data_IF_676634371196
#
_entry.id   IF_676634371196
#
_cell.length_a   1.000
_cell.length_b   1.000
_cell.length_c   1.000
_cell.angle_alpha   90.00
_cell.angle_beta   90.00
_cell.angle_gamma   90.00
#
_symmetry.space_group_name_H-M   'P 1'
#
loop_
_entity.id
_entity.type
_entity.pdbx_description
1 polymer ?
#
# COMPACT_ATOMS: atom_id res chain seq x y z
N UNK A 1 -1.77 -10.18 -14.40
CA UNK A 1 -1.75 -8.68 -14.38
C UNK A 1 -1.03 -8.11 -13.39
N UNK A 2 0.37 -7.09 -13.61
CA UNK A 2 1.04 -6.69 -12.88
C UNK A 2 0.00 -5.96 -12.22
N UNK A 3 -0.37 -5.27 -11.55
CA UNK A 3 -0.82 -4.30 -10.61
C UNK A 3 -0.98 -4.20 -9.01
N UNK A 4 0.22 -3.57 -8.78
CA UNK A 4 0.31 -3.63 -7.44
C UNK A 4 -0.60 -2.16 -6.86
N UNK A 5 -0.93 -2.50 -5.29
CA UNK A 5 -1.82 -0.95 -5.11
C UNK A 5 -0.65 -0.34 -4.82
N UNK A 6 -1.04 0.96 -5.06
CA UNK A 6 -0.69 2.50 -4.82
C UNK A 6 -0.77 2.61 -2.76
N UNK A 7 -2.05 2.70 -2.95
CA UNK A 7 -2.21 2.77 -1.83
C UNK A 7 -3.91 2.26 -1.71
N UNK A 8 -4.62 2.78 0.10
CA UNK A 8 -6.20 1.73 0.16
C UNK A 8 -6.40 3.16 0.70
N UNK A 9 -8.12 3.48 0.75
CA UNK A 9 -8.67 4.24 0.93
C UNK A 9 -9.34 3.19 1.90
N UNK A 10 -9.93 3.94 3.29
CA UNK A 10 -10.58 3.01 4.57
C UNK A 10 -11.99 4.43 5.13
N UNK A 11 -12.86 4.03 5.45
CA UNK A 11 -14.05 5.01 5.79
C UNK A 11 -13.95 4.25 7.28
N UNK A 12 -13.77 4.83 8.52
CA UNK A 12 -13.04 4.63 9.72
C UNK A 12 -13.65 5.96 10.48
N UNK A 13 -14.76 6.33 10.85
CA UNK A 13 -15.85 7.43 10.67
C UNK A 13 -15.36 8.81 10.04
N UNK A 14 -13.75 9.33 9.67
CA UNK A 14 -13.42 9.61 8.85
C UNK A 14 -12.90 9.08 7.47
N UNK A 15 -12.58 9.77 6.21
CA UNK A 15 -11.31 9.20 5.65
C UNK A 15 -9.77 8.81 5.79
N UNK A 16 -9.35 7.68 5.52
CA UNK A 16 -8.10 7.25 5.92
C UNK A 16 -7.66 6.52 4.47
N UNK A 17 -6.56 7.71 4.33
CA UNK A 17 -5.55 7.00 3.39
C UNK A 17 -4.41 6.75 3.23
N UNK A 18 -4.46 5.27 2.78
CA UNK A 18 -2.85 4.81 3.32
C UNK A 18 -1.98 5.04 2.07
N UNK A 19 -0.86 5.27 2.23
CA UNK A 19 0.25 5.55 0.65
C UNK A 19 1.29 4.40 0.93
N UNK A 20 1.41 3.37 0.16
CA UNK A 20 2.39 2.16 0.38
C UNK A 20 3.98 2.70 0.44
N UNK A 21 3.42 3.49 -0.92
CA UNK A 21 5.04 3.90 -1.27
C UNK A 21 5.72 4.84 -0.86
N UNK A 22 5.09 6.04 0.29
CA UNK A 22 5.82 6.61 1.17
C UNK A 22 5.59 6.16 2.80
N UNK A 23 5.02 4.86 2.79
CA UNK A 23 5.08 4.39 4.41
C UNK A 23 4.53 5.40 5.28
N UNK A 24 3.54 5.72 4.94
CA UNK A 24 2.50 6.65 5.64
C UNK A 24 1.03 6.63 5.37
N UNK A 25 0.30 6.99 6.59
CA UNK A 25 -1.20 7.11 7.28
C UNK A 25 -1.45 8.18 6.81
N UNK A 26 -2.24 8.90 6.28
CA UNK A 26 -3.06 9.86 6.31
C UNK A 26 -4.69 9.68 6.80
N UNK A 27 -5.32 10.71 7.50
CA UNK A 27 -6.13 10.84 8.29
C UNK A 27 -6.63 12.13 7.89
N UNK A 28 -7.88 12.33 7.46
CA UNK A 28 -8.60 13.32 7.13
C UNK A 28 -9.91 13.91 7.73
N UNK A 29 -9.95 14.33 9.14
CA UNK A 29 -10.99 15.02 9.66
C UNK A 29 -11.66 16.48 9.20
N UNK A 30 -13.14 15.73 9.19
CA UNK A 30 -13.93 17.15 8.54
C UNK A 30 -14.51 17.88 10.15
N UNK A 31 -14.44 18.73 10.58
CA UNK A 31 -14.74 19.59 11.78
C UNK A 31 -15.94 20.13 11.55
N UNK A 32 -16.93 19.54 11.60
CA UNK A 32 -18.41 20.03 11.14
C UNK A 32 -18.50 21.15 12.08
N UNK A 33 -19.27 22.41 11.75
CA UNK A 33 -20.07 23.00 12.15
C UNK A 33 -21.52 22.85 12.60
N UNK A 34 -22.17 24.05 13.12
CA UNK A 34 -23.97 23.88 13.73
C UNK A 34 -24.63 23.74 12.74
N UNK A 35 -23.62 23.46 11.22
CA UNK A 35 -25.10 23.51 9.80
C UNK A 35 -24.20 22.65 9.21
N UNK A 36 -23.41 21.44 9.87
CA UNK A 36 -23.73 20.34 9.39
C UNK A 36 -22.51 20.22 7.82
N UNK A 37 -21.77 20.93 7.58
CA UNK A 37 -21.15 21.65 6.82
C UNK A 37 -19.56 21.46 7.30
N UNK A 38 -18.32 20.91 6.42
CA UNK A 38 -16.98 21.09 7.02
C UNK A 38 -16.58 22.42 6.52
N UNK A 39 -16.66 22.71 7.77
CA UNK A 39 -15.70 25.26 8.06
C UNK A 39 -14.02 24.12 7.76
N UNK A 40 -13.31 23.34 8.36
CA UNK A 40 -11.93 23.22 8.42
C UNK A 40 -11.49 21.56 8.31
N UNK A 41 -10.82 21.52 7.30
CA UNK A 41 -10.09 20.15 7.10
C UNK A 41 -8.94 19.84 8.08
N UNK A 42 -8.80 18.94 9.08
CA UNK A 42 -7.48 18.49 9.86
C UNK A 42 -7.38 17.12 8.80
N UNK A 43 -5.54 17.25 9.12
CA UNK A 43 -4.86 16.09 8.44
C UNK A 43 -3.86 15.46 9.59
N UNK A 44 -3.91 14.48 9.76
CA UNK A 44 -2.92 13.57 10.66
C UNK A 44 -2.10 12.79 9.62
N UNK A 45 -1.04 13.23 9.67
CA UNK A 45 0.13 12.14 9.12
C UNK A 45 0.86 11.00 10.07
N UNK A 46 1.26 9.59 9.52
CA UNK A 46 1.86 9.00 10.28
C UNK A 46 2.76 8.32 9.56
N UNK A 47 4.14 8.12 10.05
CA UNK A 47 4.89 7.42 9.04
C UNK A 47 5.11 5.81 10.28
N UNK A 48 5.01 4.90 9.44
CA UNK A 48 5.18 3.25 9.68
C UNK A 48 6.63 3.24 9.13
N UNK A 49 7.42 2.18 9.70
CA UNK A 49 8.52 1.20 8.58
C UNK A 49 7.83 0.39 6.98
N UNK A 50 9.05 -0.33 6.90
CA UNK A 50 8.80 -0.95 5.74
C UNK A 50 7.96 -1.91 5.99
N UNK A 51 8.51 -2.81 6.87
CA UNK A 51 7.94 -4.00 7.63
C UNK A 51 6.58 -3.88 7.94
N UNK A 52 6.42 -2.89 8.57
CA UNK A 52 4.68 -2.64 9.31
C UNK A 52 3.88 -2.41 8.13
N UNK A 53 4.55 -1.45 6.72
CA UNK A 53 3.71 -1.22 6.00
C UNK A 53 3.17 -2.27 5.03
N UNK A 54 4.37 -3.42 4.45
CA UNK A 54 4.47 -4.70 3.80
C UNK A 54 3.57 -5.64 4.85
N UNK A 55 3.65 -5.61 5.98
CA UNK A 55 2.47 -6.63 6.89
C UNK A 55 1.20 -6.26 6.40
N UNK A 56 1.36 -4.42 6.84
CA UNK A 56 -0.49 -3.95 6.42
C UNK A 56 -1.20 -4.13 4.93
N UNK A 57 -0.13 -3.86 4.34
CA UNK A 57 -0.26 -3.81 2.77
C UNK A 57 -0.99 -5.28 2.36
N UNK A 58 -0.39 -6.50 3.14
CA UNK A 58 -0.88 -7.52 2.85
C UNK A 58 -1.77 -8.31 3.41
N UNK A 59 -2.00 -7.93 4.50
CA UNK A 59 -2.97 -8.15 5.44
C UNK A 59 -5.17 -7.32 4.64
N UNK A 60 -4.61 -6.40 3.79
CA UNK A 60 -5.22 -5.52 3.60
C UNK A 60 -5.87 -6.17 2.26
N UNK A 61 -4.95 -6.46 1.72
CA UNK A 61 -5.31 -7.45 0.27
C UNK A 61 -5.71 -8.67 0.27
N UNK A 62 -5.54 -9.57 1.18
CA UNK A 62 -5.68 -10.84 1.04
C UNK A 62 -6.61 -11.17 2.50
N UNK A 63 -6.44 -10.50 3.27
CA UNK A 63 -7.54 -10.59 4.75
C UNK A 63 -8.64 -10.11 5.08
N UNK A 64 -9.33 -9.45 3.99
CA UNK A 64 -10.73 -8.84 4.26
C UNK A 64 -11.80 -9.77 4.36
N UNK A 65 -12.03 -10.11 5.58
CA UNK A 65 -12.98 -10.90 6.10
C UNK A 65 -12.49 -12.72 5.77
N UNK A 66 -11.16 -12.87 5.45
CA UNK A 66 -10.64 -14.26 5.67
C UNK A 66 -9.31 -14.45 6.42
N UNK A 67 -8.81 -15.27 7.04
CA UNK A 67 -8.05 -15.37 8.35
C UNK A 67 -6.52 -15.89 7.33
N UNK A 68 -5.82 -15.25 7.81
CA UNK A 68 -4.36 -15.59 6.98
C UNK A 68 -3.64 -15.83 8.01
N UNK A 69 -3.00 -17.45 7.52
CA UNK A 69 -2.41 -18.04 8.59
C UNK A 69 -0.73 -17.45 9.24
N UNK A 70 -0.70 -17.74 9.79
CA UNK A 70 1.23 -17.19 10.59
C UNK A 70 2.19 -17.43 9.50
N UNK A 71 2.38 -18.55 8.73
CA UNK A 71 2.86 -19.08 7.94
C UNK A 71 3.01 -18.42 6.74
N UNK A 72 1.62 -17.77 5.77
CA UNK A 72 1.60 -17.39 4.78
C UNK A 72 2.16 -15.58 5.31
N UNK A 73 1.65 -15.74 5.83
CA UNK A 73 2.47 -13.86 6.42
C UNK A 73 3.88 -14.03 6.56
N UNK A 74 4.69 -15.14 7.74
CA UNK A 74 6.15 -14.92 7.22
C UNK A 74 6.76 -15.31 6.11
N UNK A 75 5.96 -16.32 4.98
CA UNK A 75 6.59 -16.56 4.08
C UNK A 75 6.60 -15.30 2.51
N UNK A 76 5.05 -14.46 2.65
CA UNK A 76 4.89 -13.31 1.96
C UNK A 76 5.49 -11.68 2.60
N UNK A 77 5.82 -11.41 3.25
CA UNK A 77 6.01 -10.40 4.44
C UNK A 77 7.17 -10.84 4.51
N UNK A 78 7.84 -11.25 4.43
CA UNK A 78 9.14 -11.74 5.23
C UNK A 78 9.96 -12.08 4.39
N UNK A 79 10.04 -13.71 3.83
CA UNK A 79 10.85 -14.57 3.51
C UNK A 79 11.33 -14.42 1.60
N UNK A 80 10.29 -13.82 1.10
CA UNK A 80 10.05 -13.51 -0.16
C UNK A 80 10.85 -12.12 -0.46
N UNK A 81 11.12 -11.60 0.86
CA UNK A 81 11.62 -9.86 0.99
C UNK A 81 13.08 -10.19 1.44
N UNK A 82 13.54 -11.45 1.59
CA UNK A 82 15.11 -11.83 2.11
C UNK A 82 15.03 -11.09 3.78
N UNK A 83 13.89 -11.23 3.90
CA UNK A 83 14.04 -10.55 5.63
C UNK A 83 13.89 -11.88 6.40
N UNK A 84 15.13 -12.17 7.84
CA UNK A 84 14.91 -13.17 8.35
C UNK A 84 13.12 -12.93 9.33
N UNK A 85 12.85 -13.80 9.05
CA UNK A 85 11.44 -14.79 9.96
C UNK A 85 11.85 -15.10 10.72
N UNK A 86 11.00 -15.00 11.40
CA UNK A 86 10.39 -15.70 12.66
C UNK A 86 9.17 -15.21 13.44
N UNK A 87 8.52 -16.13 14.39
CA UNK A 87 7.59 -15.71 15.05
C UNK A 87 7.44 -14.87 15.95
N UNK A 88 8.73 -14.55 16.66
CA UNK A 88 8.50 -12.95 17.32
C UNK A 88 9.09 -11.89 16.74
N UNK A 89 9.47 -11.67 15.61
CA UNK A 89 9.46 -10.82 14.77
C UNK A 89 8.25 -10.27 14.36
N UNK A 90 7.23 -11.26 13.67
CA UNK A 90 5.77 -10.98 13.31
C UNK A 90 5.25 -10.12 14.85
N UNK A 91 5.50 -11.50 15.85
CA UNK A 91 4.35 -10.45 16.89
C UNK A 91 4.99 -9.33 17.00
N UNK A 92 6.07 -9.16 16.91
CA UNK A 92 6.91 -7.72 17.49
C UNK A 92 6.29 -6.63 16.60
N UNK A 93 6.10 -6.79 15.08
CA UNK A 93 6.14 -6.02 14.15
C UNK A 93 4.52 -5.77 14.52
N UNK A 94 3.52 -7.31 14.73
CA UNK A 94 2.29 -6.84 15.02
C UNK A 94 1.33 -5.82 15.57
N UNK A 95 2.24 -6.15 16.81
CA UNK A 95 2.07 -5.48 17.90
C UNK A 95 2.23 -4.15 17.66
N UNK A 96 3.34 -3.71 17.59
CA UNK A 96 4.02 -2.27 17.03
C UNK A 96 2.66 -1.44 15.86
N UNK A 97 2.55 -2.06 14.99
CA UNK A 97 1.61 -2.21 13.89
C UNK A 97 0.12 -1.26 14.82
N UNK A 98 -0.40 -2.25 15.26
CA UNK A 98 -1.71 -2.22 15.94
C UNK A 98 -1.91 -1.40 17.18
N UNK A 99 -0.68 -1.22 18.02
CA UNK A 99 -0.46 0.03 18.61
C UNK A 99 -0.25 1.91 17.80
N UNK A 100 0.50 1.84 16.64
CA UNK A 100 0.31 2.67 15.64
C UNK A 100 -1.36 3.20 15.08
N UNK A 101 -2.08 1.92 14.44
CA UNK A 101 -2.89 2.32 14.10
C UNK A 101 -3.85 2.68 14.98
N UNK A 102 -4.17 2.06 16.53
CA UNK A 102 -5.16 2.58 17.80
C UNK A 102 -4.75 4.31 17.71
N UNK A 103 -3.29 4.85 18.19
CA UNK A 103 -2.95 6.17 17.85
C UNK A 103 -3.77 7.49 16.76
N UNK A 104 -3.72 6.62 15.75
CA UNK A 104 -4.88 6.99 14.41
C UNK A 104 -5.96 6.92 14.55
N UNK A 105 -6.69 6.56 15.89
CA UNK A 105 -8.62 6.45 16.02
C UNK A 105 -8.88 5.08 15.06
N UNK A 106 -7.94 4.24 14.89
CA UNK A 106 -8.72 2.79 13.98
C UNK A 106 -9.20 2.23 15.40
N UNK A 107 -10.39 1.49 15.27
CA UNK A 107 -10.62 0.37 16.38
C UNK A 107 -9.99 -0.58 16.27
N UNK A 108 -10.03 -0.53 18.06
CA UNK A 108 -8.82 -2.23 18.25
C UNK A 108 -9.34 -3.24 17.97
N UNK A 109 -10.37 -3.79 17.36
CA UNK A 109 -10.66 -4.85 16.28
C UNK A 109 -10.23 -4.55 14.85
N UNK A 110 -9.50 -3.46 14.52
CA UNK A 110 -9.51 -3.58 12.91
C UNK A 110 -8.72 -4.33 12.70
N UNK A 111 -7.51 -4.87 13.63
CA UNK A 111 -6.76 -6.15 12.88
C UNK A 111 -6.57 -6.83 14.16
N UNK A 112 -6.90 -8.34 13.77
CA UNK A 112 -6.72 -9.61 14.90
C UNK A 112 -6.13 -10.64 14.58
N UNK A 113 -5.38 -11.14 15.51
CA UNK A 113 -5.23 -12.08 15.27
C UNK A 113 -6.06 -12.97 16.18
N UNK A 114 -6.07 -14.53 15.82
CA UNK A 114 -7.18 -15.16 16.61
C UNK A 114 -6.21 -17.07 16.20
N UNK A 115 -5.59 -17.46 17.30
CA UNK A 115 -5.41 -18.45 18.37
C UNK A 115 -5.89 -19.24 16.97
N UNK A 116 -4.70 -20.34 16.15
CA UNK A 116 -4.97 -21.57 15.03
C UNK A 116 -5.86 -20.90 14.03
N UNK A 117 -6.11 -19.98 13.89
CA UNK A 117 -6.41 -19.37 12.46
C UNK A 117 -5.43 -17.94 11.84
N UNK A 118 -5.10 -17.65 12.59
CA UNK A 118 -4.09 -16.26 12.16
C UNK A 118 -4.59 -15.03 12.37
N UNK A 119 -4.20 -14.16 10.52
CA UNK A 119 -4.53 -12.66 10.82
C UNK A 119 -6.14 -12.30 10.32
N UNK A 120 -6.52 -11.38 10.56
CA UNK A 120 -8.01 -10.81 10.02
C UNK A 120 -7.99 -9.48 9.91
N UNK A 121 -8.45 -8.57 8.92
CA UNK A 121 -8.88 -7.03 8.99
C UNK A 121 -10.44 -7.21 9.36
N UNK A 122 -11.63 -6.74 10.20
CA UNK A 122 -12.23 -6.51 10.81
C UNK A 122 -13.07 -5.34 10.00
N UNK A 123 -12.87 -5.59 8.68
CA UNK A 123 -13.54 -4.24 7.92
C UNK A 123 -14.10 -4.42 6.65
N UNK A 124 -15.03 -3.80 6.25
CA UNK A 124 -15.72 -4.19 4.75
C UNK A 124 -15.62 -3.11 3.84
N UNK A 125 -15.21 -2.14 3.86
CA UNK A 125 -15.10 -0.52 3.36
C UNK A 125 -13.67 -0.40 3.22
N UNK A 126 -12.81 -1.32 2.22
CA UNK A 126 -11.73 -1.19 2.02
C UNK A 126 -11.54 -0.96 -0.05
N UNK A 127 -10.95 -0.14 0.02
CA UNK A 127 -10.87 0.31 -1.60
C UNK A 127 -9.19 0.58 -1.73
N UNK A 128 -8.76 -0.62 -2.38
CA UNK A 128 -7.47 -0.48 -2.94
C UNK A 128 -7.16 0.32 -4.44
N UNK A 129 -5.96 1.38 -3.72
CA UNK A 129 -5.50 2.18 -4.99
C UNK A 129 -4.84 1.56 -6.25
N UNK A 130 -5.04 1.90 -7.08
CA UNK A 130 -4.01 1.24 -8.50
C UNK A 130 -3.48 2.44 -9.33
N UNK A 131 -2.15 2.49 -9.74
CA UNK A 131 -1.85 3.15 -10.48
C UNK A 131 -1.40 2.64 -11.75
N UNK A 132 -2.10 3.05 -12.59
CA UNK A 132 -1.60 2.18 -13.92
C UNK A 132 -0.08 3.02 -14.29
N UNK A 133 0.69 2.25 -14.37
CA UNK A 133 2.33 2.36 -14.86
C UNK A 133 2.11 2.87 -15.53
N UNK A 134 2.44 4.39 -16.68
CA UNK A 134 2.76 4.68 -18.03
C UNK A 134 3.76 4.46 -18.59
N UNK A 135 4.82 4.18 -17.91
CA UNK A 135 6.37 3.79 -18.42
C UNK A 135 6.42 2.35 -18.83
N UNK A 136 6.08 1.36 -18.31
CA UNK A 136 5.94 0.15 -19.19
C UNK A 136 4.99 0.08 -20.41
N UNK A 137 4.44 0.48 -20.68
CA UNK A 137 3.96 1.14 -22.04
C UNK A 137 5.26 1.09 -22.93
N UNK A 138 6.40 2.46 -22.83
CA UNK A 138 6.95 2.74 -23.78
C UNK A 138 8.15 1.98 -23.60
N UNK A 139 8.37 0.99 -22.72
CA UNK A 139 9.68 0.13 -22.23
C UNK A 139 9.29 -1.32 -23.83
N UNK A 140 8.07 -1.53 -23.36
CA UNK A 140 7.38 -2.53 -24.47
C UNK A 140 7.89 -2.27 -25.80
N UNK A 141 7.36 -0.55 -26.29
CA UNK A 141 7.55 -0.22 -27.70
C UNK A 141 8.77 -0.30 -28.28
N UNK A 142 9.73 -0.04 -27.33
CA UNK A 142 11.18 0.29 -27.61
C UNK A 142 11.91 -1.10 -28.22
N UNK A 143 11.06 -2.27 -27.41
CA UNK A 143 12.51 -3.86 -27.67
C UNK A 143 12.12 -4.14 -28.80
N UNK A 144 10.87 -3.86 -29.24
CA UNK A 144 10.16 -5.06 -30.53
C UNK A 144 10.81 -4.13 -32.01
N UNK A 145 11.56 -3.17 -32.37
CA UNK A 145 11.92 -2.78 -33.54
C UNK A 145 13.49 -2.63 -33.64
N UNK A 146 14.06 -3.68 -32.88
CA UNK A 146 15.60 -3.65 -33.58
C UNK A 146 15.41 -5.30 -34.64
N UNK A 147 15.63 -5.27 -35.47
CA UNK A 147 15.96 -6.15 -36.64
C UNK A 147 15.73 -5.53 -38.12
N UNK A 148 17.03 -5.39 -38.84
CA UNK A 148 16.93 -4.76 -39.82
C UNK A 148 17.14 -3.70 -40.53
N UNK A 149 18.30 -3.13 -40.66
CA UNK A 149 18.86 -2.20 -41.69
C UNK A 149 18.32 -1.41 -42.65
N UNK A 150 18.80 -0.10 -43.36
CA UNK A 150 19.19 -0.13 -44.40
C UNK A 150 19.89 1.31 -44.00
N UNK A 151 21.29 1.71 -44.54
CA UNK A 151 21.90 2.96 -44.63
C UNK A 151 21.48 4.04 -45.81
N UNK A 152 20.94 5.23 -45.39
CA UNK A 152 21.08 6.36 -46.05
C UNK A 152 21.76 7.57 -45.66
N UNK A 153 22.76 8.32 -46.12
CA UNK A 153 23.10 9.16 -45.77
C UNK A 153 22.23 10.34 -46.30
N UNK A 154 22.35 11.25 -45.87
CA UNK A 154 21.77 13.06 -46.43
C UNK A 154 22.91 14.26 -45.54
N UNK A 155 23.53 14.81 -45.82
CA UNK A 155 24.14 15.70 -45.27
C UNK A 155 23.47 17.44 -44.46
N UNK A 156 24.11 17.47 -44.12
CA UNK A 156 23.97 19.64 -43.40
C UNK A 156 24.94 20.21 -44.43
N UNK A 157 24.19 20.78 -45.24
CA UNK A 157 24.27 22.16 -45.84
C UNK A 157 24.75 23.69 -44.49
N UNK A 158 26.12 23.86 -44.60
CA UNK A 158 26.48 25.44 -43.98
C UNK A 158 26.10 25.82 -44.32
N UNK A 159 25.30 27.01 -43.33
CA UNK A 159 24.54 28.39 -43.47
C UNK A 159 25.54 28.95 -42.95
N UNK A 160 25.54 30.61 -43.82
CA UNK A 160 26.82 31.26 -43.41
C UNK A 160 26.20 32.62 -42.34
#
# INVERSE_FOLDING_TARGET
>A
MGYSPYGFLIEIDDTVHIDVKKNCIYRFHDAQNSNGKPDDISIGVLYINNTMMSLLSYLLIHSQNKFITKEEVLKHVWDEHNLSSSGTRLWQVFTNLKHKLLLLNFPEDFIEYEKRKGYIIRHENIIALYYQNKDIKKMKMTKASHSRRSSVFINLRQHA
#
